data_IF_910370487273
#
_entry.id   IF_910370487273
#
_cell.length_a   1.000
_cell.length_b   1.000
_cell.length_c   1.000
_cell.angle_alpha   90.00
_cell.angle_beta   90.00
_cell.angle_gamma   90.00
#
_symmetry.space_group_name_H-M   'P 1'
#
loop_
_entity.id
_entity.type
_entity.pdbx_description
1 polymer ?
#
# COMPACT_ATOMS: atom_id res chain seq x y z
N UNK A 1 29.69 -37.65 29.18
CA UNK A 1 30.31 -35.84 29.35
C UNK A 1 30.91 -35.67 27.89
N UNK A 2 30.03 -35.41 27.09
CA UNK A 2 29.84 -35.18 25.66
C UNK A 2 29.86 -33.32 25.68
N UNK A 3 30.97 -32.73 25.39
CA UNK A 3 30.76 -31.28 25.52
C UNK A 3 30.38 -30.74 24.53
N UNK A 4 29.17 -30.11 24.37
CA UNK A 4 28.40 -29.64 22.78
C UNK A 4 29.45 -28.81 22.25
N UNK A 5 29.59 -28.99 21.12
CA UNK A 5 30.55 -27.60 20.54
C UNK A 5 29.58 -26.65 20.08
N UNK A 6 28.74 -25.88 21.11
CA UNK A 6 28.10 -25.09 20.72
C UNK A 6 28.91 -23.61 20.14
N UNK A 7 29.40 -23.71 18.51
CA UNK A 7 30.20 -22.92 18.20
C UNK A 7 28.99 -22.15 17.41
N UNK A 8 29.24 -20.15 18.60
CA UNK A 8 28.28 -18.78 17.79
C UNK A 8 28.28 -19.40 16.23
N UNK A 9 26.76 -19.64 16.26
CA UNK A 9 26.49 -19.26 14.45
C UNK A 9 27.00 -18.08 14.03
N UNK A 10 27.52 -17.41 12.92
CA UNK A 10 28.32 -16.56 12.52
C UNK A 10 27.09 -15.60 12.13
N UNK A 11 26.96 -14.50 12.70
CA UNK A 11 25.82 -13.29 12.15
C UNK A 11 26.12 -12.72 11.28
N UNK A 12 25.98 -13.37 10.12
CA UNK A 12 26.21 -12.41 9.19
C UNK A 12 25.51 -11.28 8.92
N UNK A 13 26.31 -10.05 9.25
CA UNK A 13 25.53 -8.69 9.15
C UNK A 13 24.57 -8.97 8.32
N UNK A 14 23.41 -8.83 9.25
CA UNK A 14 22.30 -8.78 8.35
C UNK A 14 22.54 -6.95 8.28
N UNK A 15 21.86 -7.40 6.57
CA UNK A 15 20.86 -6.05 5.99
C UNK A 15 19.93 -5.52 6.47
N UNK A 16 19.99 -4.59 7.71
CA UNK A 16 19.32 -3.78 8.42
C UNK A 16 18.18 -3.10 6.93
N UNK A 17 17.18 -3.54 6.98
CA UNK A 17 16.22 -2.36 6.72
C UNK A 17 16.05 -1.41 7.56
N UNK A 18 16.37 0.01 6.45
CA UNK A 18 15.98 1.17 7.10
C UNK A 18 14.97 2.06 6.60
N UNK A 19 14.02 2.98 6.99
CA UNK A 19 13.63 3.71 6.48
C UNK A 19 13.66 4.75 4.70
N UNK A 20 14.96 5.36 5.04
CA UNK A 20 15.62 5.40 4.48
C UNK A 20 16.23 4.65 2.60
N UNK A 21 16.85 3.74 3.43
CA UNK A 21 16.65 2.78 1.92
C UNK A 21 15.29 2.02 1.56
N UNK A 22 14.13 2.21 1.73
CA UNK A 22 12.66 1.93 1.53
C UNK A 22 12.40 3.48 0.54
N UNK A 23 13.02 4.67 0.79
CA UNK A 23 13.03 5.50 0.63
C UNK A 23 11.46 6.18 1.60
N UNK A 24 11.11 6.23 2.39
CA UNK A 24 9.89 6.39 3.26
C UNK A 24 11.03 7.53 3.56
N UNK A 25 10.12 9.09 4.50
CA UNK A 25 10.63 9.74 4.90
C UNK A 25 10.33 9.39 6.68
N UNK A 26 11.32 10.22 7.56
CA UNK A 26 11.66 9.94 9.07
C UNK A 26 10.27 9.88 9.72
N UNK A 27 9.75 10.96 9.36
CA UNK A 27 8.09 11.21 10.07
C UNK A 27 6.79 10.60 9.84
N UNK A 28 6.98 9.80 8.60
CA UNK A 28 6.09 8.92 8.18
C UNK A 28 5.82 7.90 8.96
N UNK A 29 4.20 7.59 9.06
CA UNK A 29 3.97 6.02 10.10
C UNK A 29 3.96 5.02 8.85
N UNK A 30 4.27 3.73 9.36
CA UNK A 30 4.27 2.66 8.62
C UNK A 30 3.55 1.61 8.63
N UNK A 31 2.18 1.21 7.91
CA UNK A 31 1.35 0.61 7.61
C UNK A 31 2.09 -0.84 7.51
N UNK A 32 2.38 -1.66 7.85
CA UNK A 32 3.18 -2.82 7.33
C UNK A 32 1.91 -4.31 7.12
N UNK A 33 1.84 -4.80 5.87
CA UNK A 33 0.98 -5.61 5.64
C UNK A 33 1.92 -7.13 5.13
N UNK A 34 1.84 -7.93 6.14
CA UNK A 34 2.87 -9.06 6.11
C UNK A 34 2.44 -10.42 5.56
N UNK A 35 1.64 -10.65 4.26
CA UNK A 35 1.09 -11.28 3.71
C UNK A 35 1.06 -11.51 2.50
N UNK A 36 1.26 -12.97 2.19
CA UNK A 36 1.14 -13.14 0.08
C UNK A 36 0.35 -12.25 -0.12
N UNK A 37 0.60 -12.22 -1.40
CA UNK A 37 -0.48 -11.13 -2.11
C UNK A 37 -1.09 -12.22 -2.37
N UNK A 38 -1.22 -13.90 -3.25
CA UNK A 38 -2.33 -14.18 -3.00
C UNK A 38 -3.64 -14.22 -2.05
N UNK A 39 -3.18 -13.30 -0.83
CA UNK A 39 -4.15 -12.94 0.23
C UNK A 39 -4.94 -11.84 0.07
N UNK A 40 -4.50 -10.80 -0.76
CA UNK A 40 -4.98 -9.47 -1.27
C UNK A 40 -6.33 -9.60 -1.90
N UNK A 41 -7.66 -9.73 -1.15
CA UNK A 41 -8.83 -9.48 -1.88
C UNK A 41 -9.24 -8.36 -2.41
N UNK A 42 -10.31 -7.82 -3.87
CA UNK A 42 -10.33 -6.58 -3.68
C UNK A 42 -11.13 -5.91 -2.65
N UNK A 43 -11.50 -6.27 -1.89
CA UNK A 43 -12.96 -5.57 -0.98
C UNK A 43 -11.33 -4.57 0.18
N UNK A 44 -10.42 -6.02 0.13
CA UNK A 44 -9.30 -4.87 1.49
C UNK A 44 -8.78 -3.72 0.78
N UNK A 45 -8.52 -3.44 -0.93
CA UNK A 45 -8.22 -2.16 -1.03
C UNK A 45 -8.82 -0.69 -0.76
N UNK A 46 -10.09 -0.69 -0.64
CA UNK A 46 -10.80 -0.01 -0.13
C UNK A 46 -10.72 0.51 1.20
N UNK A 47 -10.38 -0.22 2.73
CA UNK A 47 -9.82 -0.50 3.71
C UNK A 47 -8.19 0.37 3.67
N UNK A 48 -7.74 -0.18 2.91
CA UNK A 48 -5.98 0.54 2.63
C UNK A 48 -5.90 2.06 2.04
N UNK A 49 -7.35 2.22 1.24
CA UNK A 49 -7.43 3.77 0.91
C UNK A 49 -7.37 4.28 1.88
N UNK A 50 -8.79 4.20 2.59
CA UNK A 50 -9.23 4.78 4.06
C UNK A 50 -8.44 5.19 5.40
N UNK A 51 -7.74 4.17 5.08
CA UNK A 51 -6.35 4.08 5.98
C UNK A 51 -5.68 5.41 5.85
N UNK A 52 -4.81 5.04 4.41
CA UNK A 52 -4.52 6.40 3.51
C UNK A 52 -4.84 8.04 3.94
N UNK A 53 -6.26 7.75 3.82
CA UNK A 53 -7.29 9.25 3.36
C UNK A 53 -7.20 9.60 4.88
N UNK A 54 -7.15 8.88 6.03
CA UNK A 54 -7.07 9.33 6.77
C UNK A 54 -5.90 9.69 7.93
N UNK A 55 -4.75 9.49 7.25
CA UNK A 55 -3.60 9.82 7.54
C UNK A 55 -2.55 10.07 6.40
N UNK A 56 -2.71 11.48 6.30
CA UNK A 56 -1.79 12.13 5.27
C UNK A 56 -0.31 11.76 5.64
N UNK A 57 0.49 11.08 6.31
CA UNK A 57 1.80 10.89 6.81
C UNK A 57 1.99 9.72 6.49
N UNK A 58 0.63 8.66 6.52
CA UNK A 58 0.43 7.09 6.46
C UNK A 58 1.16 6.96 4.99
N UNK A 59 2.18 5.29 5.14
CA UNK A 59 2.40 4.68 3.95
C UNK A 59 2.61 3.31 4.35
N UNK A 60 1.49 2.71 2.99
CA UNK A 60 1.26 1.05 3.18
C UNK A 60 2.89 0.81 2.61
N UNK A 61 3.21 -0.67 3.54
CA UNK A 61 4.26 -1.67 2.73
C UNK A 61 3.79 -3.02 2.51
N UNK A 62 3.95 -3.37 1.67
CA UNK A 62 3.74 -4.91 1.59
C UNK A 62 4.73 -5.29 0.87
N UNK A 63 5.09 -6.41 1.50
CA UNK A 63 6.03 -7.39 1.14
C UNK A 63 5.85 -8.32 0.35
N UNK A 64 6.65 -8.24 -1.23
CA UNK A 64 6.44 -9.14 -2.18
C UNK A 64 7.20 -10.60 -2.04
N UNK A 65 6.51 -11.65 -1.67
CA UNK A 65 7.10 -13.20 -1.52
C UNK A 65 7.71 -13.43 -3.35
N UNK A 66 8.57 -14.56 -3.42
CA UNK A 66 9.18 -15.07 -3.90
C UNK A 66 8.30 -15.48 -5.51
N UNK A 67 6.85 -15.93 -5.08
CA UNK A 67 5.68 -16.24 -5.85
C UNK A 67 5.02 -15.58 -6.23
N UNK A 68 5.15 -14.06 -5.91
CA UNK A 68 4.61 -12.79 -6.15
C UNK A 68 5.10 -12.37 -7.29
N UNK A 69 6.22 -12.71 -7.70
CA UNK A 69 6.79 -12.20 -9.23
C UNK A 69 6.33 -12.70 -10.46
N UNK A 70 4.95 -13.47 -10.00
CA UNK A 70 4.47 -13.84 -11.57
C UNK A 70 3.01 -12.90 -11.84
N UNK A 71 3.60 -11.25 -11.71
CA UNK A 71 2.85 -10.46 -12.16
C UNK A 71 1.49 -10.13 -11.51
N UNK A 72 1.51 -10.78 -10.04
CA UNK A 72 0.86 -10.21 -8.81
C UNK A 72 0.40 -8.87 -8.52
N UNK A 73 1.79 -8.80 -7.57
CA UNK A 73 2.27 -7.35 -7.91
C UNK A 73 2.23 -5.87 -8.35
N UNK A 74 2.31 -6.37 -9.97
CA UNK A 74 1.81 -5.28 -10.59
C UNK A 74 -0.20 -5.61 -11.05
N UNK A 75 -0.59 -6.40 -10.53
CA UNK A 75 -2.00 -6.56 -10.68
C UNK A 75 -2.89 -5.90 -9.21
N UNK A 76 -1.88 -6.37 -8.49
CA UNK A 76 -2.67 -5.26 -7.15
C UNK A 76 -1.86 -3.84 -7.03
N UNK A 77 -1.06 -3.04 -7.46
CA UNK A 77 -0.76 -2.23 -7.57
C UNK A 77 -1.74 -0.98 -8.84
N UNK A 78 -1.75 -1.71 -9.82
CA UNK A 78 -3.02 -1.42 -10.78
C UNK A 78 -4.33 -1.07 -10.36
N UNK A 79 -4.48 -2.20 -9.09
CA UNK A 79 -6.10 -2.27 -8.56
C UNK A 79 -6.09 -1.32 -7.74
N UNK A 80 -5.13 -1.61 -7.25
CA UNK A 80 -4.74 -0.12 -5.73
C UNK A 80 -4.92 1.40 -6.18
N UNK A 81 -4.32 1.45 -7.33
CA UNK A 81 -4.19 2.83 -7.77
C UNK A 81 -5.78 3.45 -8.51
N UNK A 82 -6.76 2.15 -9.21
CA UNK A 82 -7.64 2.39 -9.63
C UNK A 82 -8.86 2.81 -8.55
N UNK A 83 -8.61 2.08 -7.39
CA UNK A 83 -9.80 2.51 -5.91
C UNK A 83 -8.93 3.34 -5.64
N UNK A 84 -8.17 3.77 -5.34
CA UNK A 84 -7.78 5.01 -4.91
C UNK A 84 -7.92 6.38 -5.55
N UNK A 85 -8.45 6.23 -6.81
CA UNK A 85 -8.65 7.20 -7.79
C UNK A 85 -9.56 7.83 -7.53
N UNK A 86 -10.85 6.28 -7.26
CA UNK A 86 -12.01 6.62 -7.47
C UNK A 86 -13.14 6.85 -6.54
N UNK A 87 -12.28 6.98 -5.39
CA UNK A 87 -12.68 7.70 -3.99
C UNK A 87 -12.70 9.24 -3.81
N UNK A 88 -12.78 9.53 -5.17
CA UNK A 88 -13.32 11.72 -5.01
C UNK A 88 -14.56 11.53 -4.93
N UNK A 89 -15.52 10.86 -5.04
CA UNK A 89 -17.17 11.34 -5.67
C UNK A 89 -17.93 10.99 -5.01
N UNK A 90 -17.72 10.70 -4.06
CA UNK A 90 -19.11 10.67 -2.60
C UNK A 90 -19.07 11.61 -2.64
N UNK A 91 -19.65 12.87 -3.29
CA UNK A 91 -20.88 13.46 -2.59
C UNK A 91 -22.47 13.48 -2.84
N UNK A 92 -22.42 13.33 -1.17
CA UNK A 92 -24.14 12.81 -0.87
C UNK A 92 -24.90 13.00 -2.22
N UNK A 93 -26.05 12.69 -2.71
CA UNK A 93 -26.96 12.33 -3.57
C UNK A 93 -28.27 12.01 -2.82
N UNK A 94 -28.90 12.35 -1.75
CA UNK A 94 -30.10 12.43 -0.75
C UNK A 94 -30.62 13.61 -1.32
N UNK A 95 -31.15 14.02 -2.95
CA UNK A 95 -32.86 14.29 -2.49
C UNK A 95 -33.50 14.40 -3.96
N UNK A 96 -34.69 13.80 -3.66
CA UNK A 96 -35.37 13.30 -5.36
C UNK A 96 -35.94 14.88 -5.77
N UNK A 97 -36.19 15.24 -7.28
CA UNK A 97 -36.85 16.55 -8.25
C UNK A 97 -36.54 16.54 -9.04
N UNK A 98 -37.96 15.93 -10.19
CA UNK A 98 -38.06 16.03 -11.17
C UNK A 98 -37.50 17.02 -12.10
N UNK A 99 -37.02 17.40 -12.92
CA UNK A 99 -36.75 18.50 -14.52
C UNK A 99 -35.89 18.25 -15.67
N UNK A 100 -36.84 18.71 -16.46
CA UNK A 100 -36.65 18.13 -17.93
C UNK A 100 -35.26 19.13 -18.70
N UNK A 101 -35.13 18.12 -19.31
CA UNK A 101 -34.67 18.56 -20.61
C UNK A 101 -34.35 19.72 -21.29
N UNK A 102 -32.48 20.34 -21.10
CA UNK A 102 -32.02 21.44 -22.63
C UNK A 102 -30.68 21.12 -22.50
N UNK A 103 -30.45 21.05 -24.03
CA UNK A 103 -29.35 20.42 -24.72
C UNK A 103 -28.86 21.63 -25.36
N UNK A 104 -27.54 22.22 -25.37
CA UNK A 104 -26.83 22.68 -26.11
C UNK A 104 -25.66 23.01 -25.47
N UNK A 105 -24.49 22.70 -26.34
CA UNK A 105 -23.39 22.88 -26.96
C UNK A 105 -22.72 24.44 -26.25
N UNK A 106 -21.12 24.03 -25.41
CA UNK A 106 -19.93 24.54 -25.59
C UNK A 106 -18.66 24.14 -25.19
N UNK A 107 -18.01 24.54 -25.85
CA UNK A 107 -16.40 24.78 -25.65
C UNK A 107 -15.70 23.54 -25.27
N UNK A 108 -14.99 22.75 -25.53
CA UNK A 108 -13.92 22.03 -24.92
C UNK A 108 -12.61 22.54 -25.06
N UNK A 109 -12.38 23.08 -24.53
CA UNK A 109 -11.13 23.81 -24.42
C UNK A 109 -10.55 24.08 -22.89
N UNK A 110 -9.30 23.89 -22.81
CA UNK A 110 -8.79 24.04 -21.41
C UNK A 110 -9.24 23.87 -20.03
N UNK A 111 -8.79 22.60 -19.57
CA UNK A 111 -8.72 22.26 -17.83
C UNK A 111 -8.11 21.57 -17.61
N UNK A 112 -7.04 20.73 -18.79
CA UNK A 112 -6.09 19.71 -18.63
C UNK A 112 -4.92 20.19 -17.03
N UNK A 113 -4.83 21.13 -16.81
CA UNK A 113 -3.47 21.40 -16.16
C UNK A 113 -4.03 21.76 -14.85
N UNK A 114 -4.65 21.50 -13.72
CA UNK A 114 -4.94 21.70 -12.11
C UNK A 114 -5.10 20.25 -12.16
N UNK A 115 -4.44 19.43 -12.16
CA UNK A 115 -4.82 17.83 -11.31
C UNK A 115 -3.17 17.29 -10.59
N UNK A 116 -2.12 18.86 -10.70
CA UNK A 116 -0.82 18.30 -10.61
C UNK A 116 -0.18 18.91 -8.91
N UNK A 117 -1.33 18.44 -7.66
CA UNK A 117 -0.36 18.66 -6.49
C UNK A 117 -1.26 17.60 -5.21
N UNK A 118 -2.02 16.78 -5.62
CA UNK A 118 -2.65 16.07 -4.70
C UNK A 118 -1.86 14.77 -5.00
N UNK A 119 -1.12 14.32 -4.15
CA UNK A 119 -0.10 13.33 -3.75
C UNK A 119 -0.98 11.65 -3.75
N UNK A 120 -1.22 11.70 -5.61
CA UNK A 120 -2.38 10.51 -5.53
C UNK A 120 -1.55 9.33 -4.15
N UNK A 121 -2.92 8.68 -4.14
CA UNK A 121 -2.16 7.62 -2.50
C UNK A 121 -1.59 6.81 -3.10
N UNK A 122 -1.34 6.11 -4.34
CA UNK A 122 -1.23 5.01 -4.89
C UNK A 122 0.62 5.43 -4.75
N UNK A 123 0.92 6.58 -4.73
CA UNK A 123 2.55 6.68 -4.12
C UNK A 123 3.43 6.13 -3.09
N UNK A 124 1.82 6.30 -1.93
CA UNK A 124 2.57 6.18 -0.70
C UNK A 124 2.26 4.19 -0.46
N UNK A 125 2.05 3.22 -1.64
CA UNK A 125 1.91 2.22 -1.17
C UNK A 125 3.15 2.05 -2.05
N UNK A 126 3.90 1.44 -0.77
CA UNK A 126 5.51 0.63 -1.50
C UNK A 126 5.63 -1.34 -1.38
N UNK A 127 6.16 -1.46 -2.54
CA UNK A 127 6.28 -2.70 -2.69
C UNK A 127 7.52 -3.34 -2.44
N UNK A 128 8.17 -4.03 -1.39
CA UNK A 128 9.54 -4.63 -1.15
C UNK A 128 9.37 -5.55 -2.17
N UNK A 129 11.05 -5.99 -2.78
CA UNK A 129 11.25 -7.24 -3.54
C UNK A 129 11.26 -8.21 -2.77
N UNK A 130 11.59 -9.81 -2.75
CA UNK A 130 11.52 -10.83 -2.08
C UNK A 130 12.72 -10.61 -1.02
N UNK A 131 12.27 -10.97 0.37
CA UNK A 131 12.77 -10.32 1.48
C UNK A 131 13.66 -12.01 2.32
N UNK A 132 14.78 -11.95 2.79
CA UNK A 132 15.00 -13.15 3.42
C UNK A 132 14.66 -13.04 4.62
N UNK A 133 13.92 -13.74 5.39
CA UNK A 133 13.59 -13.85 7.07
C UNK A 133 14.12 -12.82 7.98
N UNK A 134 15.27 -12.43 8.33
CA UNK A 134 15.76 -11.68 8.72
C UNK A 134 15.61 -10.48 8.60
N UNK A 135 15.61 -9.73 7.22
CA UNK A 135 14.95 -8.90 6.31
C UNK A 135 13.63 -8.44 6.96
N UNK A 136 12.87 -9.57 6.94
CA UNK A 136 11.24 -9.01 7.20
C UNK A 136 11.33 -8.82 8.86
N UNK A 137 12.25 -9.60 9.55
CA UNK A 137 11.93 -9.03 10.66
C UNK A 137 12.58 -7.96 10.81
N UNK A 138 13.60 -7.24 10.67
CA UNK A 138 13.81 -6.04 10.49
C UNK A 138 12.70 -5.05 9.86
N UNK A 139 11.71 -5.50 8.93
CA UNK A 139 10.47 -4.41 8.65
C UNK A 139 9.24 -4.69 9.98
N UNK A 140 8.94 -5.90 9.97
CA UNK A 140 8.53 -5.64 11.46
C UNK A 140 8.50 -4.59 12.32
N UNK A 141 10.07 -4.94 12.81
CA UNK A 141 11.00 -4.36 14.00
C UNK A 141 10.64 -2.38 13.50
N UNK A 142 10.09 -1.89 11.87
CA UNK A 142 10.33 -0.67 11.62
C UNK A 142 8.74 0.04 11.01
N UNK A 143 8.24 -1.15 11.40
CA UNK A 143 6.66 -0.70 10.96
C UNK A 143 5.56 0.08 12.55
N UNK A 144 5.03 0.95 12.38
CA UNK A 144 4.04 1.17 13.68
C UNK A 144 3.19 0.62 13.63
N UNK A 145 2.37 -0.02 12.67
CA UNK A 145 1.41 -0.90 12.77
C UNK A 145 1.53 -1.76 11.56
N UNK A 146 1.04 -3.20 12.23
CA UNK A 146 0.79 -4.46 11.21
C UNK A 146 -0.86 -4.36 11.16
N UNK A 147 -1.38 -4.57 9.45
CA UNK A 147 -2.38 -4.77 9.13
C UNK A 147 -2.56 -6.20 8.66
N UNK A 148 -3.76 -7.10 8.70
CA UNK A 148 -3.68 -8.72 8.52
C UNK A 148 -4.69 -7.98 7.29
N UNK A 149 -4.71 -8.91 6.19
CA UNK A 149 -5.32 -8.79 5.22
C UNK A 149 -6.95 -9.48 5.38
N UNK A 150 -7.95 -9.03 4.63
CA UNK A 150 -9.26 -9.76 4.75
C UNK A 150 -9.95 -10.19 3.47
N UNK A 151 -10.90 -10.94 3.22
CA UNK A 151 -11.30 -12.00 4.34
C UNK A 151 -10.89 -13.40 4.47
N UNK A 152 -9.33 -13.28 4.15
CA UNK A 152 -8.32 -14.34 4.38
C UNK A 152 -7.03 -13.79 5.22
N UNK A 153 -7.57 -13.77 6.60
CA UNK A 153 -6.39 -13.01 7.52
C UNK A 153 -5.11 -14.65 7.48
N UNK A 154 -3.95 -13.44 8.54
CA UNK A 154 -3.11 -14.70 9.00
C UNK A 154 -3.04 -15.11 10.41
#
# INVERSE_FOLDING_TARGET
LEESDFSPRPQTAASVVSRAALGIDAAAHIYLVPQSLPKFHPIFDGALASVLQADPLGVILIPVDTHGLSGWADRLRSRLSASMDNSQDDTEEEAGGDNEKIVSDRHNSDTAAVRDTTHSLDRRVIFTPPLPEHAMRSLMELADVALDTFPVGG
#
